data_IF_812832762322
#
_entry.id   IF_812832762322
#
_cell.length_a   1.000
_cell.length_b   1.000
_cell.length_c   1.000
_cell.angle_alpha   90.00
_cell.angle_beta   90.00
_cell.angle_gamma   90.00
#
_symmetry.space_group_name_H-M   'P 1'
#
loop_
_entity.id
_entity.type
_entity.pdbx_description
1 polymer ?
#
# COMPACT_ATOMS: atom_id res chain seq x y z
N UNK A 1 17.43 10.68 2.14
CA UNK A 1 16.56 11.56 1.33
C UNK A 1 15.39 12.30 1.90
N UNK A 2 14.86 13.10 1.91
CA UNK A 2 13.52 13.15 2.50
C UNK A 2 12.17 12.51 1.57
N UNK A 3 11.42 11.24 2.68
CA UNK A 3 10.35 10.90 1.35
C UNK A 3 9.25 11.64 1.09
N UNK A 4 8.94 12.69 1.83
CA UNK A 4 8.05 13.58 1.57
C UNK A 4 8.55 14.52 -0.10
N UNK A 5 7.11 14.73 -0.92
CA UNK A 5 7.09 15.59 -1.65
C UNK A 5 5.86 16.85 -1.48
N UNK A 6 5.88 17.66 -1.87
CA UNK A 6 5.19 18.76 -1.68
C UNK A 6 4.85 19.43 -3.14
N UNK A 7 4.52 19.68 -4.09
CA UNK A 7 5.09 20.35 -5.49
C UNK A 7 3.93 19.84 -6.39
N UNK A 8 4.01 20.20 -7.38
CA UNK A 8 2.75 20.56 -8.85
C UNK A 8 3.60 19.88 -10.30
N UNK A 9 4.68 19.31 -9.83
CA UNK A 9 5.51 18.98 -10.97
C UNK A 9 4.41 17.60 -11.41
N UNK A 10 4.38 17.23 -12.69
CA UNK A 10 3.74 15.89 -13.02
C UNK A 10 4.51 14.75 -12.67
N UNK A 11 3.99 13.37 -11.54
CA UNK A 11 4.18 12.80 -11.47
C UNK A 11 3.13 11.33 -11.79
N UNK A 12 4.13 10.32 -12.80
CA UNK A 12 3.07 8.84 -12.47
C UNK A 12 3.44 8.42 -11.49
N UNK A 13 1.83 7.87 -11.38
CA UNK A 13 1.66 6.76 -10.30
C UNK A 13 0.41 5.81 -10.70
N UNK A 14 0.97 4.35 -9.83
CA UNK A 14 0.50 3.65 -10.76
C UNK A 14 -0.61 2.83 -9.00
N UNK A 15 -1.99 2.21 -9.97
CA UNK A 15 -2.53 1.11 -8.86
C UNK A 15 -3.10 -0.06 -9.71
N UNK A 16 -3.68 -0.89 -8.75
CA UNK A 16 -4.31 -2.20 -9.46
C UNK A 16 -5.83 -1.73 -9.17
N UNK A 17 -6.64 -1.33 -10.06
CA UNK A 17 -7.90 -1.55 -10.26
C UNK A 17 -9.24 -2.23 -10.83
N UNK A 18 -10.21 -2.76 -10.50
CA UNK A 18 -11.36 -3.80 -10.78
C UNK A 18 -11.60 -3.11 -12.49
N UNK A 19 -11.94 -4.26 -13.12
CA UNK A 19 -12.30 -3.66 -14.70
C UNK A 19 -13.45 -3.05 -14.48
N UNK A 20 -12.97 -2.03 -15.42
CA UNK A 20 -14.10 -0.98 -15.55
C UNK A 20 -14.40 0.33 -14.58
N UNK A 21 -13.30 0.05 -13.57
CA UNK A 21 -13.50 0.89 -12.36
C UNK A 21 -12.62 2.36 -12.81
N UNK A 22 -13.23 3.47 -12.75
CA UNK A 22 -12.56 4.90 -12.35
C UNK A 22 -11.19 5.08 -11.87
N UNK A 23 -10.45 5.50 -11.46
CA UNK A 23 -9.35 5.91 -10.46
C UNK A 23 -10.30 6.60 -9.21
N UNK A 24 -9.34 6.52 -8.70
CA UNK A 24 -10.06 6.48 -6.67
C UNK A 24 -10.18 8.31 -6.80
N UNK A 25 -10.75 8.72 -6.90
CA UNK A 25 -10.78 10.19 -6.46
C UNK A 25 -10.58 10.16 -5.09
N UNK A 26 -10.64 11.38 -4.70
CA UNK A 26 -10.33 11.79 -3.27
C UNK A 26 -11.62 11.72 -2.55
N UNK A 27 -12.23 10.55 -2.58
CA UNK A 27 -12.98 10.01 -1.53
C UNK A 27 -12.43 9.01 -0.06
N UNK A 28 -12.59 9.80 1.15
CA UNK A 28 -12.07 9.09 1.88
C UNK A 28 -12.68 7.49 2.16
N UNK A 29 -13.65 7.15 1.92
CA UNK A 29 -14.16 6.14 1.55
C UNK A 29 -14.57 5.30 0.95
N UNK A 30 -13.34 5.31 0.23
CA UNK A 30 -13.42 4.60 -1.09
C UNK A 30 -11.87 3.75 -0.80
N UNK A 31 -10.58 5.13 -0.48
CA UNK A 31 -9.21 4.33 -0.68
C UNK A 31 -9.17 3.57 0.85
N UNK A 32 -9.95 3.58 2.08
CA UNK A 32 -9.94 3.48 3.39
C UNK A 32 -8.96 1.76 3.23
N UNK A 33 -7.88 1.55 3.86
CA UNK A 33 -7.60 -0.35 4.13
C UNK A 33 -8.20 -0.95 4.69
N UNK A 34 -9.44 0.16 5.49
CA UNK A 34 -11.06 -0.74 5.80
C UNK A 34 -12.11 -1.26 5.55
N UNK A 35 -12.03 0.15 3.78
CA UNK A 35 -13.57 -0.53 3.29
C UNK A 35 -13.68 -1.54 2.42
N UNK A 36 -12.75 -2.56 2.35
CA UNK A 36 -13.08 -3.74 2.22
C UNK A 36 -13.24 -5.36 2.52
N UNK A 37 -12.78 -4.61 3.83
CA UNK A 37 -12.46 -6.11 4.73
C UNK A 37 -13.75 -6.66 6.04
N UNK A 38 -14.63 -5.75 5.43
CA UNK A 38 -15.98 -6.31 6.44
C UNK A 38 -17.01 -7.17 5.54
N UNK A 39 -16.59 -6.85 4.34
CA UNK A 39 -17.86 -7.99 3.42
C UNK A 39 -16.74 -9.01 3.17
N UNK A 40 -17.22 -10.17 2.99
CA UNK A 40 -16.17 -11.54 2.27
C UNK A 40 -16.12 -11.11 0.66
N UNK A 41 -15.68 -11.83 0.03
CA UNK A 41 -15.43 -11.49 -1.40
C UNK A 41 -16.96 -11.84 -2.06
N UNK A 42 -17.71 -12.86 -1.21
CA UNK A 42 -18.40 -13.27 -2.00
C UNK A 42 -20.21 -13.17 -1.38
N UNK A 43 -19.97 -12.55 -1.02
CA UNK A 43 -21.45 -11.38 0.02
C UNK A 43 -21.67 -12.29 1.11
N UNK A 44 -20.99 -13.03 1.85
CA UNK A 44 -20.95 -14.08 3.06
C UNK A 44 -20.57 -13.37 3.97
N UNK A 45 -21.33 -14.08 5.11
CA UNK A 45 -20.41 -14.15 6.46
C UNK A 45 -18.71 -14.16 6.71
N UNK A 46 -18.56 -13.21 7.71
CA UNK A 46 -17.16 -13.34 7.35
C UNK A 46 -16.86 -14.58 8.16
N UNK A 47 -15.77 -15.64 7.13
CA UNK A 47 -15.02 -16.21 8.37
C UNK A 47 -13.87 -16.09 9.50
N UNK A 48 -13.70 -17.12 10.43
CA UNK A 48 -12.81 -16.43 11.47
C UNK A 48 -11.36 -16.31 11.36
N UNK A 49 -11.00 -17.00 10.20
CA UNK A 49 -9.73 -16.03 9.04
C UNK A 49 -9.61 -14.61 8.63
N UNK A 50 -10.86 -14.28 8.08
CA UNK A 50 -11.36 -13.23 7.69
C UNK A 50 -11.37 -12.20 8.70
N UNK A 51 -11.61 -12.55 10.23
CA UNK A 51 -12.02 -11.57 11.05
C UNK A 51 -10.60 -11.37 11.62
N UNK A 52 -9.52 -12.55 11.51
CA UNK A 52 -8.31 -12.27 12.14
C UNK A 52 -7.29 -11.55 11.15
N UNK A 53 -7.44 -11.26 10.02
CA UNK A 53 -7.01 -10.22 9.06
C UNK A 53 -7.02 -9.19 9.15
N UNK A 54 -8.39 -9.37 9.44
CA UNK A 54 -9.03 -7.68 10.01
C UNK A 54 -8.62 -6.94 11.10
N UNK A 55 -8.20 -7.96 11.97
CA UNK A 55 -7.74 -7.19 13.06
C UNK A 55 -6.44 -7.44 12.98
N UNK A 56 -5.66 -7.93 12.55
CA UNK A 56 -4.24 -7.83 12.18
C UNK A 56 -3.71 -6.47 11.29
N UNK A 57 -4.63 -6.45 10.24
CA UNK A 57 -4.92 -5.14 9.74
C UNK A 57 -5.53 -3.96 10.54
N UNK A 58 -6.23 -3.96 11.69
CA UNK A 58 -6.43 -2.63 12.07
C UNK A 58 -5.59 -2.55 13.00
N UNK A 59 -4.67 -3.36 13.38
CA UNK A 59 -4.07 -3.06 14.46
C UNK A 59 -2.86 -2.43 13.80
N UNK A 60 -2.08 -2.81 12.53
CA UNK A 60 -1.02 -2.41 12.10
C UNK A 60 -1.36 -1.22 11.68
N UNK A 61 -2.57 -0.43 11.07
CA UNK A 61 -2.86 0.64 10.30
C UNK A 61 -2.93 1.98 12.25
N UNK A 62 -3.68 1.50 12.93
CA UNK A 62 -3.55 2.10 13.91
C UNK A 62 -2.92 2.32 14.88
N UNK A 63 -1.34 1.35 14.64
CA UNK A 63 -0.34 1.69 15.21
C UNK A 63 0.29 2.75 14.84
N UNK A 64 0.53 2.62 13.18
CA UNK A 64 1.41 3.50 12.11
C UNK A 64 0.87 5.11 11.96
N UNK A 65 -0.30 4.94 12.15
CA UNK A 65 -1.59 6.11 12.43
C UNK A 65 -0.98 6.95 13.91
N UNK A 66 -1.48 6.17 15.02
CA UNK A 66 -0.87 6.73 16.08
C UNK A 66 0.82 7.54 16.26
N UNK A 67 1.46 6.48 15.72
CA UNK A 67 3.37 7.33 15.71
C UNK A 67 2.91 8.41 14.70
N UNK A 68 2.26 8.04 13.79
CA UNK A 68 2.63 9.00 12.34
C UNK A 68 1.76 10.48 13.69
N UNK A 69 1.06 11.13 13.96
CA UNK A 69 0.13 12.00 14.84
C UNK A 69 1.36 12.69 15.70
N UNK A 70 2.13 12.01 16.20
CA UNK A 70 2.79 12.27 17.07
C UNK A 70 3.92 12.67 16.90
N UNK A 71 4.82 11.60 15.95
CA UNK A 71 6.14 11.99 15.03
C UNK A 71 6.42 12.70 13.96
N UNK A 72 5.45 11.86 12.99
CA UNK A 72 5.53 12.69 11.45
C UNK A 72 4.22 13.04 11.16
N UNK A 73 3.62 14.20 11.93
CA UNK A 73 2.08 14.32 11.75
C UNK A 73 2.40 15.30 10.40
N UNK A 74 3.25 15.37 9.21
CA UNK A 74 3.41 16.35 8.01
C UNK A 74 3.70 15.66 7.01
N UNK A 75 3.36 14.05 7.15
CA UNK A 75 3.03 13.21 6.22
C UNK A 75 1.74 12.80 6.15
N UNK A 76 1.17 12.31 5.07
CA UNK A 76 -0.44 12.28 4.55
C UNK A 76 -0.69 10.91 5.72
N UNK A 77 -1.44 10.85 6.19
CA UNK A 77 -2.21 9.79 6.79
C UNK A 77 -2.71 8.68 5.70
N UNK A 78 -2.03 7.28 5.88
CA UNK A 78 -2.81 6.35 5.29
C UNK A 78 -4.28 5.82 5.27
N UNK A 79 -5.21 6.66 6.22
CA UNK A 79 -6.32 6.09 6.36
C UNK A 79 -7.29 7.03 5.08
N UNK A 80 -6.26 8.04 4.67
CA UNK A 80 -7.34 9.02 4.25
C UNK A 80 -6.27 9.43 3.08
N UNK A 81 -5.17 9.33 2.41
CA UNK A 81 -4.49 9.02 1.43
C UNK A 81 -4.47 7.88 0.26
N UNK A 82 -4.46 8.57 -0.70
CA UNK A 82 -4.85 7.64 -2.20
C UNK A 82 -3.53 6.70 -2.14
N UNK A 83 -3.72 5.82 -1.75
CA UNK A 83 -2.75 4.30 -2.09
C UNK A 83 -1.93 3.98 -3.07
N UNK A 84 -0.86 4.42 -3.75
CA UNK A 84 -0.68 4.02 -5.40
C UNK A 84 0.65 3.43 -5.01
N UNK A 85 0.96 3.33 -6.05
CA UNK A 85 2.86 2.54 -6.84
C UNK A 85 3.02 3.71 -7.06
N UNK A 86 5.02 4.15 -6.54
CA UNK A 86 5.64 5.01 -7.14
C UNK A 86 6.07 4.58 -8.50
N UNK A 87 6.14 3.22 -8.80
CA UNK A 87 6.51 2.50 -10.13
C UNK A 87 5.80 1.57 -10.34
N UNK A 88 5.87 1.09 -12.03
CA UNK A 88 5.42 0.05 -12.82
C UNK A 88 5.94 -1.33 -11.96
N UNK A 89 7.41 -1.08 -11.72
CA UNK A 89 8.40 -1.75 -10.79
C UNK A 89 7.91 -2.52 -9.79
N UNK A 90 7.54 -1.36 -8.99
CA UNK A 90 6.70 -1.65 -7.39
C UNK A 90 5.56 -2.20 -7.66
N UNK A 91 4.36 -1.81 -8.66
CA UNK A 91 3.33 -2.18 -8.97
C UNK A 91 3.44 -3.70 -8.95
N UNK A 92 4.50 -4.01 -10.18
CA UNK A 92 4.14 -5.77 -10.56
C UNK A 92 4.89 -6.62 -8.96
N UNK A 93 5.78 -5.60 -8.51
CA UNK A 93 6.35 -7.15 -7.52
C UNK A 93 5.21 -7.00 -6.42
N UNK A 94 4.35 -5.96 -6.26
CA UNK A 94 3.79 -6.43 -5.29
C UNK A 94 2.34 -7.42 -5.98
N UNK A 95 2.18 -7.41 -7.07
CA UNK A 95 1.28 -8.65 -7.55
C UNK A 95 1.75 -9.56 -7.55
N UNK A 96 3.84 -9.72 -7.41
CA UNK A 96 3.95 -10.84 -7.08
C UNK A 96 3.79 -11.45 -5.99
N UNK A 97 4.17 -10.50 -4.69
CA UNK A 97 3.92 -11.27 -3.50
C UNK A 97 2.72 -10.88 -3.14
N UNK A 98 1.59 -10.33 -3.25
CA UNK A 98 -0.14 -10.36 -2.91
C UNK A 98 -0.77 -10.86 -4.23
N UNK A 99 -0.43 -11.56 -5.00
CA UNK A 99 -1.59 -12.04 -6.42
C UNK A 99 -3.28 -12.24 -6.00
N UNK A 100 -3.56 -12.51 -4.83
CA UNK A 100 -5.01 -13.15 -4.38
C UNK A 100 -5.56 -10.93 -4.29
N UNK A 101 -4.33 -10.04 -3.69
CA UNK A 101 -5.18 -9.20 -3.52
C UNK A 101 -5.37 -7.95 -5.15
N UNK A 102 -4.75 -8.62 -6.11
CA UNK A 102 -4.80 -8.10 -7.33
C UNK A 102 -5.17 -9.20 -8.22
N UNK A 103 -5.78 -10.07 -8.20
CA UNK A 103 -6.17 -10.94 -8.74
C UNK A 103 -7.59 -10.37 -9.70
N UNK A 104 -7.70 -10.52 -11.24
CA UNK A 104 -8.84 -9.70 -11.51
C UNK A 104 -8.79 -8.42 -12.17
N UNK A 105 -7.24 -7.69 -11.30
CA UNK A 105 -7.31 -6.02 -11.24
C UNK A 105 -6.99 -5.78 -12.53
N UNK A 106 -6.56 -4.84 -13.62
CA UNK A 106 -6.10 -4.18 -14.43
C UNK A 106 -4.47 -2.71 -13.31
N UNK A 107 -3.55 -3.13 -13.86
CA UNK A 107 -2.76 -1.90 -13.38
C UNK A 107 -2.95 -1.10 -14.60
N UNK A 108 -3.60 -0.07 -13.45
CA UNK A 108 -3.61 2.04 -14.19
C UNK A 108 -2.60 2.69 -13.94
N UNK A 109 -2.21 3.47 -14.75
CA UNK A 109 -1.33 4.75 -14.73
C UNK A 109 -2.46 6.16 -14.74
N UNK A 110 -1.73 6.92 -13.66
CA UNK A 110 -2.01 8.03 -13.18
C UNK A 110 -1.31 9.01 -13.59
N UNK A 111 -1.54 10.44 -13.95
CA UNK A 111 -1.27 11.21 -13.30
C UNK A 111 -1.43 12.49 -12.29
N UNK A 112 -0.24 13.20 -11.59
CA UNK A 112 -0.82 14.02 -11.09
C UNK A 112 -1.71 15.33 -11.62
N UNK A 113 -2.48 15.88 -11.16
CA UNK A 113 -2.92 17.45 -11.62
C UNK A 113 -2.75 18.60 -10.64
N UNK A 114 -2.10 19.32 -10.64
CA UNK A 114 -2.35 20.20 -9.64
C UNK A 114 -1.35 20.25 -8.34
N UNK A 115 -1.18 20.89 -7.76
CA UNK A 115 -0.53 20.88 -6.22
C UNK A 115 -1.15 19.43 -5.41
N UNK A 116 -0.45 18.61 -4.93
CA UNK A 116 -0.58 17.41 -4.08
C UNK A 116 0.84 17.90 -3.64
N UNK A 117 0.70 16.82 -2.56
CA UNK A 117 1.49 16.16 -1.02
C UNK A 117 1.78 14.43 -1.47
N UNK A 118 2.66 13.75 -1.41
CA UNK A 118 3.04 12.51 -2.03
C UNK A 118 4.08 12.39 -0.83
N UNK A 119 3.91 10.72 -0.14
CA UNK A 119 4.75 10.25 0.76
C UNK A 119 5.20 8.87 0.36
N UNK A 120 6.48 8.60 0.20
CA UNK A 120 6.93 7.28 -0.33
C UNK A 120 7.31 6.23 1.38
N UNK A 121 7.17 5.15 1.16
CA UNK A 121 7.05 4.18 2.02
C UNK A 121 7.51 2.68 1.29
N UNK A 122 8.56 1.80 2.19
CA UNK A 122 7.78 0.35 2.03
C UNK A 122 6.98 -0.37 2.61
N UNK A 123 6.13 -0.65 1.74
CA UNK A 123 4.95 -1.56 2.16
C UNK A 123 4.97 -2.95 2.86
N UNK A 124 6.30 -3.33 2.32
CA UNK A 124 7.12 -4.77 3.48
C UNK A 124 6.79 -4.74 4.58
N UNK A 125 7.06 -3.34 4.99
CA UNK A 125 6.76 -3.65 6.83
C UNK A 125 5.29 -3.70 6.95
N UNK A 126 4.46 -3.05 6.46
CA UNK A 126 2.73 -3.80 6.60
C UNK A 126 3.04 -5.40 6.55
N UNK A 127 3.65 -6.00 5.70
CA UNK A 127 3.88 -7.58 5.60
C UNK A 127 4.55 -8.37 6.12
N UNK A 128 5.40 -7.85 6.94
CA UNK A 128 6.18 -8.16 8.15
C UNK A 128 5.15 -7.77 9.71
N UNK A 129 4.47 -6.90 9.37
CA UNK A 129 3.48 -6.34 10.71
C UNK A 129 2.19 -7.37 10.52
N UNK A 130 1.91 -7.89 9.54
CA UNK A 130 1.05 -8.69 9.69
C UNK A 130 0.95 -10.43 10.07
N UNK A 131 2.43 -10.76 10.04
CA UNK A 131 2.92 -11.73 10.27
C UNK A 131 2.42 -12.47 11.45
N UNK A 132 2.11 -14.39 12.01
CA UNK A 132 2.03 -14.44 12.69
C UNK A 132 2.81 -14.74 14.02
N UNK A 133 2.99 -12.91 14.21
CA UNK A 133 4.57 -13.09 15.72
C UNK A 133 3.65 -12.46 16.45
N UNK A 134 4.27 -12.55 17.23
CA UNK A 134 4.10 -11.45 18.76
C UNK A 134 5.15 -10.04 18.81
N UNK A 135 4.73 -9.00 18.16
CA UNK A 135 5.79 -7.75 18.63
C UNK A 135 5.70 -7.21 20.18
N UNK A 136 6.76 -7.07 20.87
CA UNK A 136 6.95 -6.01 21.50
C UNK A 136 6.42 -4.74 21.16
N UNK A 137 5.85 -3.50 22.20
CA UNK A 137 5.63 -2.36 21.68
C UNK A 137 6.84 -1.36 21.16
N UNK A 138 8.38 -1.96 21.42
CA UNK A 138 9.57 -1.41 21.40
C UNK A 138 9.14 -1.10 20.27
N UNK A 139 9.09 -2.94 19.74
CA UNK A 139 9.57 -3.32 18.41
C UNK A 139 8.44 -2.52 17.06
N UNK A 140 6.80 -2.39 17.74
CA UNK A 140 6.23 -1.61 16.76
C UNK A 140 6.43 -0.51 16.73
N UNK A 141 6.74 0.58 17.94
CA UNK A 141 7.57 1.87 17.28
C UNK A 141 8.48 2.01 16.56
N UNK A 142 9.51 0.91 17.04
CA UNK A 142 10.93 0.62 15.97
C UNK A 142 10.33 0.12 14.40
N UNK A 143 9.76 -0.81 13.95
CA UNK A 143 9.06 -0.45 12.57
C UNK A 143 8.71 0.43 12.18
N UNK A 144 7.20 1.36 12.80
CA UNK A 144 7.07 2.58 12.45
C UNK A 144 7.68 3.73 12.60
N UNK A 145 8.85 3.54 13.18
CA UNK A 145 9.60 4.87 12.56
C UNK A 145 10.64 4.64 11.39
N UNK A 146 10.54 3.32 11.21
CA UNK A 146 11.49 2.74 9.82
C UNK A 146 9.95 3.05 8.86
N UNK A 147 9.28 2.75 8.87
CA UNK A 147 7.57 3.22 7.59
C UNK A 147 7.93 4.34 7.42
N UNK A 148 8.07 5.35 8.81
CA UNK A 148 7.71 6.85 8.54
C UNK A 148 8.91 7.71 7.74
N UNK A 149 9.85 6.86 8.22
CA UNK A 149 10.88 8.04 7.71
C UNK A 149 11.73 7.10 6.68
N UNK A 150 10.67 6.49 5.45
CA UNK A 150 11.18 6.08 4.66
C UNK A 150 11.98 4.80 4.46
N UNK A 151 12.56 3.92 5.16
CA UNK A 151 13.98 3.31 5.37
C UNK A 151 12.88 1.76 4.87
N UNK A 152 14.00 1.15 4.13
CA UNK A 152 13.60 -0.08 3.73
C UNK A 152 13.84 -0.81 3.95
N UNK A 153 12.99 -2.51 4.40
CA UNK A 153 13.09 -3.51 4.83
C UNK A 153 14.76 -3.67 4.36
N UNK A 154 15.25 -3.92 3.73
CA UNK A 154 16.57 -4.10 3.15
C UNK A 154 17.27 -3.47 3.49
N UNK A 155 17.07 -1.98 3.85
CA UNK A 155 17.97 -1.35 4.53
C UNK A 155 18.63 -1.69 5.96
N UNK A 156 17.07 -1.48 6.14
CA UNK A 156 17.17 -1.91 8.17
C UNK A 156 17.97 -3.55 7.78
N UNK A 157 18.11 -4.76 7.09
CA UNK A 157 18.89 -5.76 6.90
C UNK A 157 17.76 -6.51 8.18
N UNK A 158 16.32 -6.71 7.80
CA UNK A 158 14.92 -6.77 9.07
C UNK A 158 14.92 -8.69 8.81
N UNK A 159 15.15 -8.82 9.90
CA UNK A 159 15.25 -10.70 10.28
C UNK A 159 13.49 -11.25 10.88
N UNK A 160 13.69 -12.39 9.89
CA UNK A 160 12.16 -12.60 10.91
C UNK A 160 12.33 -14.46 11.27
N UNK A 161 12.63 -15.04 12.51
CA UNK A 161 12.75 -16.13 12.94
C UNK A 161 14.57 -16.89 12.70
N UNK A 162 15.09 -15.41 12.44
CA UNK A 162 16.80 -15.34 12.53
C UNK A 162 17.04 -15.43 11.00
N UNK A 163 16.14 -15.58 10.15
CA UNK A 163 16.23 -15.68 8.64
C UNK A 163 16.48 -13.96 8.06
N UNK A 164 17.03 -13.64 7.26
CA UNK A 164 17.14 -12.41 6.70
C UNK A 164 15.93 -12.34 5.95
N UNK A 165 15.45 -11.16 5.90
CA UNK A 165 14.02 -10.95 4.99
C UNK A 165 14.82 -10.69 3.22
N UNK A 166 13.73 -11.85 2.46
CA UNK A 166 14.35 -12.41 1.19
C UNK A 166 13.62 -11.15 0.25
N UNK A 167 12.55 -10.75 0.92
CA UNK A 167 11.39 -10.16 -0.24
C UNK A 167 11.72 -8.71 -0.73
N UNK A 168 11.89 -8.22 -1.55
CA UNK A 168 12.71 -7.05 -2.11
C UNK A 168 11.23 -5.93 -1.69
N UNK A 169 11.75 -4.76 -1.19
CA UNK A 169 11.21 -3.83 -0.73
C UNK A 169 10.06 -3.49 -2.33
N UNK A 170 8.84 -2.83 -1.53
CA UNK A 170 7.93 -2.11 -2.42
C UNK A 170 7.65 -0.84 -2.28
N UNK A 171 7.61 -0.48 -3.13
CA UNK A 171 7.61 1.19 -2.63
C UNK A 171 6.23 1.58 -2.84
N UNK A 172 5.28 1.91 -2.00
CA UNK A 172 4.00 2.52 -2.09
C UNK A 172 4.09 4.09 -2.01
N UNK A 173 3.08 4.67 -2.70
CA UNK A 173 3.26 6.46 -2.52
C UNK A 173 1.49 6.67 -1.73
N UNK A 174 1.77 7.18 -0.59
CA UNK A 174 0.53 7.77 -0.40
C UNK A 174 0.24 8.85 -0.41
N UNK A 175 -0.90 9.03 -2.08
CA UNK A 175 -1.17 10.20 -1.99
C UNK A 175 -1.97 11.39 -1.79
N UNK A 176 -1.92 12.42 -2.03
CA UNK A 176 -3.31 13.39 -1.59
C UNK A 176 -2.98 14.47 -2.73
N UNK A 177 -4.04 14.39 -3.31
CA UNK A 177 -4.36 15.94 -4.50
C UNK A 177 -5.06 15.16 -5.84
N UNK A 178 -5.19 15.76 -6.96
CA UNK A 178 -5.88 15.18 -8.37
C UNK A 178 -5.07 14.09 -8.74
N UNK A 179 -5.83 13.04 -9.55
CA UNK A 179 -5.17 12.22 -10.30
C UNK A 179 -5.97 12.46 -11.87
N UNK A 180 -5.29 12.11 -12.58
CA UNK A 180 -5.94 12.21 -14.27
C UNK A 180 -5.46 10.86 -14.79
N UNK A 181 -6.32 9.84 -15.18
CA UNK A 181 -5.86 8.78 -16.34
C UNK A 181 -4.87 8.66 -17.21
N UNK A 182 -3.86 8.33 -17.11
CA UNK A 182 -3.68 7.98 -18.59
C UNK A 182 -3.85 7.03 -19.61
N UNK A 183 -4.99 7.30 -20.28
CA UNK A 183 -5.52 6.98 -21.24
C UNK A 183 -4.33 6.28 -22.66
N UNK A 184 -4.20 4.92 -22.54
CA UNK A 184 -2.90 4.62 -23.72
C UNK A 184 -2.02 3.52 -23.41
N UNK A 185 -2.12 3.09 -21.79
CA UNK A 185 -1.48 1.50 -21.61
C UNK A 185 -2.26 0.48 -21.68
N UNK A 186 -1.40 -0.29 -23.13
CA UNK A 186 -1.76 -1.95 -23.91
C UNK A 186 -2.41 -2.83 -22.33
N UNK A 187 -3.78 -3.34 -22.22
CA UNK A 187 -3.85 -4.69 -21.86
C UNK A 187 -2.81 -5.55 -21.64
N UNK A 188 -2.41 -5.61 -20.27
CA UNK A 188 -1.79 -6.85 -20.19
C UNK A 188 -2.10 -8.04 -20.98
N UNK A 189 -1.78 -8.31 -22.48
CA UNK A 189 -2.23 -9.64 -23.23
C UNK A 189 -2.31 -11.04 -22.41
N UNK A 190 -3.12 -11.63 -22.36
CA UNK A 190 -3.27 -12.87 -21.83
C UNK A 190 -2.87 -13.70 -22.85
N UNK A 191 -1.47 -14.42 -22.39
CA UNK A 191 -1.17 -15.74 -22.80
C UNK A 191 -2.32 -16.80 -22.67
N UNK A 192 -2.09 -17.61 -24.13
CA UNK A 192 -2.97 -18.22 -24.29
C UNK A 192 -2.09 -19.44 -23.77
N UNK A 193 -2.72 -20.59 -23.03
CA UNK A 193 -2.11 -21.78 -22.62
C UNK A 193 -2.62 -22.65 -21.15
N UNK A 194 -3.47 -21.85 -20.43
CA UNK A 194 -3.71 -22.91 -19.17
C UNK A 194 -5.44 -22.82 -19.11
N UNK A 195 -5.78 -23.78 -19.96
CA UNK A 195 -7.28 -24.25 -19.09
C UNK A 195 -7.18 -25.50 -18.39
#
# INVERSE_FOLDING_TARGET
>A
MDNLIKDTATLELFCWLEPGAELPGWDILKGSPFGGTLASPEGGAPTPGDQLLSVQNYFAEYHLEYFRQRRYNHFPSRLHALLQFATRTDATTFRIKHPQKVFGKNLACSRTKGAYICSFHDASWLDYLRLPHNLSLSALDEVADHYWSGRTVEEIGLTFMNEPWQEAPVIEALYQGALEPVWGHEQSGWLPGFR
#
